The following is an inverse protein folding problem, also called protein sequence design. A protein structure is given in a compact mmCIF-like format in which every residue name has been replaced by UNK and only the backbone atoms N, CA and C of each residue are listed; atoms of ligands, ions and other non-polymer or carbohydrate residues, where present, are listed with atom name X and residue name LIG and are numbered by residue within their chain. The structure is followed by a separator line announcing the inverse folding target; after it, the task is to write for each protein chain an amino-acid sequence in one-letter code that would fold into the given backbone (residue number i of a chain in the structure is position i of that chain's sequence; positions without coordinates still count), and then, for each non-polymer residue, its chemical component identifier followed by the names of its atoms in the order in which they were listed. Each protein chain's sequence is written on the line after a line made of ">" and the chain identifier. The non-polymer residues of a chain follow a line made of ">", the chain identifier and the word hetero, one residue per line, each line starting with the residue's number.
data_IF_899720641211
#
_entry.id   IF_899720641211
#
_cell.length_a   1.000
_cell.length_b   1.000
_cell.length_c   1.000
_cell.angle_alpha   90.00
_cell.angle_beta   90.00
_cell.angle_gamma   90.00
#
_symmetry.space_group_name_H-M   'P 1'
#
loop_
_entity.id
_entity.type
_entity.pdbx_description
1 polymer ?
#
# COMPACT_ATOMS: atom_id res chain seq x y z
N UNK A 1 55.57 5.91 -8.44
CA UNK A 1 54.25 6.11 -7.21
C UNK A 1 52.85 6.34 -8.13
N UNK A 2 52.61 5.27 -7.93
CA UNK A 2 51.20 4.95 -8.53
C UNK A 2 49.85 4.79 -8.35
N UNK A 3 49.23 5.54 -8.31
CA UNK A 3 47.84 5.91 -7.50
C UNK A 3 46.73 4.81 -7.61
N UNK A 4 46.80 4.34 -6.63
CA UNK A 4 45.28 3.45 -6.10
C UNK A 4 44.26 3.89 -6.38
N UNK A 5 43.41 3.40 -6.86
CA UNK A 5 42.13 3.62 -7.22
C UNK A 5 41.14 3.05 -6.05
N UNK A 6 40.26 3.83 -5.53
CA UNK A 6 39.22 3.11 -3.83
C UNK A 6 37.98 3.12 -4.89
N UNK A 7 37.98 1.36 -4.81
CA UNK A 7 36.81 0.99 -6.18
C UNK A 7 35.63 0.47 -4.33
N UNK A 8 34.35 1.20 -4.26
CA UNK A 8 33.55 0.80 -3.43
C UNK A 8 32.74 -0.38 -3.78
N UNK A 9 32.84 -1.10 -2.65
CA UNK A 9 32.27 -2.76 -2.44
C UNK A 9 31.00 -2.22 -2.17
N UNK A 10 29.67 -2.61 -2.99
CA UNK A 10 28.37 -2.49 -2.24
C UNK A 10 28.75 -4.18 -1.51
N UNK A 11 28.21 -3.91 -0.42
CA UNK A 11 28.22 -5.08 0.28
C UNK A 11 26.89 -5.69 -0.18
N UNK A 12 26.79 -6.86 -1.26
CA UNK A 12 25.88 -7.68 -1.83
C UNK A 12 25.19 -8.82 -0.14
N UNK A 13 24.23 -8.81 -0.11
CA UNK A 13 24.07 -9.75 0.69
C UNK A 13 23.57 -11.14 0.97
N UNK A 14 24.49 -11.86 -0.39
CA UNK A 14 25.20 -13.18 -0.51
C UNK A 14 25.83 -13.95 0.41
N UNK A 15 24.96 -14.37 1.53
CA UNK A 15 25.08 -15.02 2.35
C UNK A 15 25.49 -16.58 1.69
N UNK A 16 26.17 -17.19 1.92
CA UNK A 16 26.94 -18.46 1.23
C UNK A 16 25.74 -19.58 0.93
N UNK A 17 24.82 -19.54 0.09
CA UNK A 17 24.14 -20.77 -0.30
C UNK A 17 24.77 -21.47 -0.89
N UNK A 18 24.43 -23.18 -0.84
CA UNK A 18 24.92 -23.99 -1.73
C UNK A 18 24.08 -23.85 -2.94
N UNK A 19 24.86 -23.33 -3.56
CA UNK A 19 24.21 -23.56 -5.76
C UNK A 19 25.64 -22.55 -6.35
N UNK A 20 26.35 -23.36 -6.95
CA UNK A 20 27.66 -22.78 -7.78
C UNK A 20 27.21 -21.43 -8.63
N UNK A 21 26.11 -20.81 -8.76
CA UNK A 21 26.43 -19.45 -9.52
C UNK A 21 25.03 -19.81 -10.86
N UNK A 22 24.91 -20.84 -11.34
CA UNK A 22 23.89 -20.57 -12.60
C UNK A 22 23.15 -21.86 -12.38
N UNK A 23 22.67 -22.37 -11.26
CA UNK A 23 21.89 -23.18 -10.91
C UNK A 23 20.72 -22.67 -10.05
N UNK A 24 19.56 -23.69 -10.53
CA UNK A 24 18.16 -23.24 -9.93
C UNK A 24 18.02 -23.24 -8.42
N UNK A 25 16.78 -22.32 -8.58
CA UNK A 25 16.48 -20.59 -7.40
C UNK A 25 15.21 -21.26 -6.61
N UNK A 26 14.78 -22.70 -6.96
CA UNK A 26 13.08 -22.76 -5.98
C UNK A 26 13.66 -23.32 -5.15
N UNK A 27 13.57 -22.77 -3.97
CA UNK A 27 13.75 -23.06 -2.59
C UNK A 27 12.50 -23.72 -2.12
N UNK A 28 12.38 -24.72 -1.06
CA UNK A 28 11.47 -25.11 -0.37
C UNK A 28 11.67 -24.49 0.77
N UNK A 29 10.71 -23.92 1.18
CA UNK A 29 10.23 -22.74 2.17
C UNK A 29 8.96 -23.93 3.33
N UNK A 30 9.40 -23.82 4.76
CA UNK A 30 8.26 -24.65 5.57
C UNK A 30 7.48 -23.57 6.13
N UNK A 31 5.96 -23.84 5.84
CA UNK A 31 4.72 -22.49 6.04
C UNK A 31 4.35 -23.20 7.77
N UNK A 32 4.52 -24.06 8.06
CA UNK A 32 3.95 -24.68 9.11
C UNK A 32 2.72 -25.75 9.20
N UNK A 33 2.34 -25.72 7.61
CA UNK A 33 1.52 -27.05 7.44
C UNK A 33 1.87 -28.35 7.22
N UNK A 34 0.88 -29.27 8.33
CA UNK A 34 1.10 -29.91 8.52
C UNK A 34 1.58 -31.14 6.83
N UNK A 35 1.14 -30.91 5.97
CA UNK A 35 0.85 -31.57 4.68
C UNK A 35 1.75 -31.14 3.47
N UNK A 36 2.01 -29.58 3.81
CA UNK A 36 2.44 -28.89 2.35
C UNK A 36 3.39 -28.44 2.83
N UNK A 37 4.71 -27.72 1.84
CA UNK A 37 5.77 -26.99 2.06
C UNK A 37 5.43 -25.69 0.94
N UNK A 38 5.83 -24.75 1.27
CA UNK A 38 6.05 -23.80 -0.29
C UNK A 38 6.94 -24.14 -1.04
N UNK A 39 6.87 -24.06 -2.32
CA UNK A 39 8.35 -24.19 -2.83
C UNK A 39 8.34 -22.81 -4.35
N UNK A 40 9.39 -22.17 -3.59
CA UNK A 40 9.40 -20.67 -4.19
C UNK A 40 10.53 -20.13 -4.95
N UNK A 41 10.76 -19.02 -6.05
CA UNK A 41 11.76 -18.29 -6.48
C UNK A 41 11.73 -17.03 -5.89
N UNK A 42 12.71 -16.67 -5.13
CA UNK A 42 12.48 -15.20 -4.65
C UNK A 42 12.77 -14.18 -5.88
N UNK A 43 13.74 -14.35 -6.76
CA UNK A 43 13.72 -13.52 -7.72
C UNK A 43 12.80 -12.95 -8.51
N UNK A 44 11.80 -14.69 -8.57
CA UNK A 44 10.76 -14.24 -9.59
C UNK A 44 9.65 -14.38 -8.75
N UNK A 45 9.20 -14.06 -7.75
CA UNK A 45 8.06 -13.62 -6.82
C UNK A 45 7.31 -15.12 -7.32
N UNK A 46 7.62 -16.10 -7.85
CA UNK A 46 7.45 -17.58 -8.07
C UNK A 46 6.77 -18.21 -6.55
N UNK A 47 5.84 -19.06 -6.63
CA UNK A 47 5.59 -19.82 -5.50
C UNK A 47 4.38 -21.06 -5.89
N UNK A 48 4.60 -22.07 -5.13
CA UNK A 48 3.75 -23.01 -5.63
C UNK A 48 3.82 -24.07 -3.82
N UNK A 49 2.54 -24.79 -3.46
CA UNK A 49 2.23 -25.24 -2.38
C UNK A 49 2.58 -27.30 -3.12
N UNK A 50 3.67 -27.90 -2.33
CA UNK A 50 4.03 -28.85 -2.74
C UNK A 50 3.46 -29.87 -1.32
N UNK A 51 3.14 -31.04 -2.07
CA UNK A 51 3.38 -32.03 -1.05
C UNK A 51 4.20 -32.43 -0.32
N UNK A 52 4.45 -32.75 1.19
CA UNK A 52 5.72 -33.08 1.55
C UNK A 52 7.08 -33.72 1.11
N UNK A 53 5.67 -34.85 1.34
CA UNK A 53 6.30 -36.80 0.31
C UNK A 53 6.65 -36.54 -0.89
N UNK A 54 5.89 -35.70 -1.83
CA UNK A 54 6.13 -35.18 -3.04
C UNK A 54 7.53 -34.31 -3.55
N UNK A 55 8.14 -33.76 -2.59
CA UNK A 55 9.15 -32.76 -2.83
C UNK A 55 10.32 -32.78 -3.36
N UNK A 56 10.80 -34.32 -2.98
CA UNK A 56 11.71 -34.90 -3.82
C UNK A 56 11.27 -35.05 -5.33
N UNK A 57 10.17 -35.55 -5.67
CA UNK A 57 9.66 -36.16 -6.95
C UNK A 57 9.79 -34.94 -7.36
N UNK A 58 9.13 -33.87 -7.06
CA UNK A 58 8.89 -32.32 -8.04
C UNK A 58 10.37 -31.54 -8.11
N UNK A 59 11.18 -31.70 -7.22
CA UNK A 59 12.42 -31.21 -7.44
C UNK A 59 13.28 -31.63 -8.69
N UNK A 60 12.73 -33.04 -8.88
CA UNK A 60 13.82 -34.08 -9.77
C UNK A 60 12.70 -34.23 -11.63
N UNK A 61 11.53 -33.73 -11.13
CA UNK A 61 10.51 -33.95 -12.48
C UNK A 61 10.79 -32.86 -13.44
N UNK A 62 11.10 -33.26 -14.57
CA UNK A 62 11.95 -32.47 -15.59
C UNK A 62 10.57 -31.65 -16.32
N UNK A 63 9.35 -31.98 -15.75
CA UNK A 63 8.30 -31.74 -16.60
C UNK A 63 7.69 -30.09 -15.92
N UNK A 64 7.39 -30.76 -14.46
CA UNK A 64 7.25 -29.36 -14.00
C UNK A 64 8.63 -28.36 -13.65
N UNK A 65 10.27 -28.89 -13.90
CA UNK A 65 11.14 -27.92 -13.81
C UNK A 65 11.01 -26.80 -15.18
N UNK A 66 11.06 -28.03 -16.41
CA UNK A 66 10.83 -27.26 -17.65
C UNK A 66 9.08 -26.64 -17.92
N UNK A 67 8.44 -26.53 -17.15
CA UNK A 67 6.95 -25.50 -17.57
C UNK A 67 7.74 -24.65 -16.82
N UNK A 68 7.99 -24.13 -15.53
CA UNK A 68 8.96 -23.32 -14.84
C UNK A 68 9.44 -22.52 -15.42
N UNK A 69 10.69 -22.84 -16.18
CA UNK A 69 11.95 -22.52 -16.56
C UNK A 69 11.47 -21.77 -18.32
N UNK A 70 10.29 -22.03 -18.69
CA UNK A 70 9.60 -21.28 -19.60
C UNK A 70 9.02 -20.43 -19.43
N UNK A 71 8.82 -20.20 -18.51
CA UNK A 71 8.27 -18.61 -18.04
C UNK A 71 8.85 -17.68 -17.05
N UNK A 72 10.25 -18.30 -16.38
CA UNK A 72 11.31 -17.89 -15.64
C UNK A 72 11.64 -16.43 -15.83
N UNK A 73 12.03 -16.39 -17.38
CA UNK A 73 11.88 -15.45 -17.78
C UNK A 73 11.36 -13.91 -17.95
N UNK A 74 9.89 -14.66 -18.04
CA UNK A 74 8.65 -13.71 -18.33
C UNK A 74 8.47 -13.42 -16.40
N UNK A 75 8.55 -13.84 -15.65
CA UNK A 75 8.37 -13.63 -14.52
C UNK A 75 9.26 -12.46 -13.67
N UNK A 76 10.63 -13.08 -14.27
CA UNK A 76 12.08 -11.81 -14.29
C UNK A 76 11.79 -10.71 -14.40
N UNK A 77 10.97 -10.71 -15.61
CA UNK A 77 10.53 -9.33 -16.45
C UNK A 77 9.37 -8.31 -15.93
N UNK A 78 8.69 -9.28 -15.54
CA UNK A 78 7.86 -8.68 -14.71
C UNK A 78 8.16 -8.36 -13.02
N UNK A 79 8.68 -8.82 -12.61
CA UNK A 79 8.98 -8.60 -11.47
C UNK A 79 10.37 -7.19 -11.56
N UNK A 80 10.96 -7.39 -12.50
CA UNK A 80 11.89 -6.12 -12.72
C UNK A 80 11.18 -4.74 -12.79
N UNK A 81 9.66 -4.69 -13.96
CA UNK A 81 9.36 -4.03 -14.21
C UNK A 81 8.48 -3.40 -13.06
N UNK A 82 7.95 -4.28 -11.82
CA UNK A 82 7.36 -4.35 -10.89
C UNK A 82 8.25 -3.18 -9.53
N UNK A 83 9.45 -3.89 -9.91
CA UNK A 83 10.28 -3.11 -8.62
C UNK A 83 10.74 -1.48 -9.36
N UNK A 84 11.22 -1.54 -10.74
CA UNK A 84 12.23 -0.98 -11.21
C UNK A 84 11.83 0.00 -12.17
N UNK A 85 11.00 -0.68 -12.57
CA UNK A 85 9.94 0.06 -14.17
C UNK A 85 8.44 0.90 -13.98
N UNK A 86 8.05 0.50 -12.96
CA UNK A 86 7.02 0.99 -12.39
C UNK A 86 7.17 2.42 -11.83
N UNK A 87 6.60 4.14 -12.26
CA UNK A 87 6.43 5.13 -11.44
C UNK A 87 5.79 5.09 -10.75
N UNK A 88 5.41 5.84 -9.56
CA UNK A 88 4.46 6.11 -9.01
C UNK A 88 3.24 6.96 -9.80
N UNK A 89 2.09 6.19 -9.67
CA UNK A 89 1.14 7.01 -10.07
C UNK A 89 -0.11 7.49 -9.35
N UNK A 90 -0.09 6.91 -7.89
CA UNK A 90 -0.90 7.55 -6.74
C UNK A 90 -0.32 7.71 -5.62
N UNK A 91 -0.85 8.19 -4.79
CA UNK A 91 -0.23 9.18 -3.26
C UNK A 91 -1.31 8.72 -2.32
N UNK A 92 -1.54 8.03 -0.98
CA UNK A 92 -1.70 8.52 -0.23
C UNK A 92 -1.27 9.70 0.36
N UNK A 93 -2.16 10.10 0.94
CA UNK A 93 -1.83 11.89 1.33
C UNK A 93 -2.17 11.78 2.42
N UNK A 94 -1.50 11.99 3.90
CA UNK A 94 -2.36 12.43 5.06
C UNK A 94 -2.04 13.74 5.62
N UNK A 95 -3.55 15.02 5.33
CA UNK A 95 -3.47 16.20 5.62
C UNK A 95 -3.52 16.00 7.12
N UNK A 96 -3.32 15.25 8.07
CA UNK A 96 -3.59 15.16 9.16
C UNK A 96 -2.93 14.03 9.81
N UNK A 97 -2.13 14.45 11.23
CA UNK A 97 -2.21 13.19 12.57
C UNK A 97 -3.50 12.65 13.35
N UNK A 98 -4.36 13.33 13.19
CA UNK A 98 -5.62 13.65 13.96
C UNK A 98 -6.46 12.25 13.71
N UNK A 99 -7.12 12.08 14.69
CA UNK A 99 -8.44 10.85 14.37
C UNK A 99 -9.57 11.24 15.75
N UNK A 100 -10.75 11.14 15.20
CA UNK A 100 -11.80 11.17 16.88
C UNK A 100 -12.10 9.91 16.83
N UNK A 101 -11.12 8.88 16.40
CA UNK A 101 -10.83 7.55 16.52
C UNK A 101 -10.37 6.81 17.37
N UNK A 102 -10.37 6.27 18.20
CA UNK A 102 -9.66 4.94 19.00
C UNK A 102 -9.48 3.71 18.63
N UNK A 103 -9.71 3.44 17.37
CA UNK A 103 -9.58 1.79 17.03
C UNK A 103 -8.80 0.92 17.38
N UNK A 104 -8.72 0.08 18.03
CA UNK A 104 -8.14 -1.19 18.70
C UNK A 104 -6.80 -1.42 18.22
N UNK A 105 -7.18 -1.58 16.41
CA UNK A 105 -5.85 -2.58 15.76
C UNK A 105 -5.35 -0.91 14.90
N UNK A 106 -5.22 0.21 15.44
CA UNK A 106 -5.12 1.32 14.22
C UNK A 106 -3.57 1.00 14.66
N UNK A 107 -2.72 0.90 13.52
CA UNK A 107 -1.13 1.11 13.42
C UNK A 107 -0.68 2.22 13.85
N UNK A 108 -1.51 3.44 13.39
CA UNK A 108 -1.01 4.97 14.17
C UNK A 108 -1.20 4.76 15.13
N UNK A 109 0.63 5.83 15.93
CA UNK A 109 0.26 5.77 17.33
C UNK A 109 -0.79 6.75 18.03
N UNK A 110 -1.16 5.95 19.51
CA UNK A 110 -2.27 6.61 20.10
C UNK A 110 -2.16 8.11 20.15
N UNK A 111 -0.64 8.35 20.57
CA UNK A 111 -0.12 9.77 20.97
C UNK A 111 -0.77 11.31 19.76
N UNK A 112 -0.16 10.04 18.56
CA UNK A 112 -0.45 10.55 17.08
C UNK A 112 -1.39 11.22 16.96
N UNK A 113 -2.26 10.01 17.13
CA UNK A 113 -3.66 10.28 16.78
C UNK A 113 -4.32 11.51 17.33
N UNK A 114 -4.35 11.68 18.78
CA UNK A 114 -4.82 12.15 19.80
C UNK A 114 -4.40 13.68 19.77
N UNK A 115 -3.35 13.85 19.61
CA UNK A 115 -2.35 15.19 20.29
C UNK A 115 -2.03 15.50 18.81
N UNK A 116 -1.34 15.12 17.74
CA UNK A 116 -0.59 15.02 16.32
C UNK A 116 -1.18 16.71 16.13
N UNK A 117 -0.88 16.74 14.67
CA UNK A 117 -1.48 18.30 14.09
C UNK A 117 -2.26 18.39 12.45
N UNK A 118 -2.39 19.58 12.59
CA UNK A 118 -3.26 19.30 11.18
C UNK A 118 -1.88 20.47 10.55
N UNK A 119 -1.78 19.46 9.39
CA UNK A 119 -1.26 20.38 7.97
C UNK A 119 -1.95 21.44 7.54
N UNK A 120 -1.65 23.00 7.68
CA UNK A 120 -2.45 24.37 7.10
C UNK A 120 -2.53 24.03 5.71
N UNK A 121 -3.47 24.37 5.26
CA UNK A 121 -4.41 24.48 3.74
C UNK A 121 -2.69 25.13 3.17
N UNK A 122 -2.55 25.97 3.46
CA UNK A 122 -1.17 26.27 2.23
C UNK A 122 -0.06 25.46 2.50
N UNK A 123 -0.17 24.52 3.49
CA UNK A 123 1.18 23.59 3.34
C UNK A 123 0.47 22.54 2.42
N UNK A 124 -0.78 21.82 2.62
CA UNK A 124 -2.04 20.87 1.73
C UNK A 124 -1.59 20.97 0.16
N UNK A 125 -2.19 22.89 -0.06
CA UNK A 125 -1.81 22.96 -1.67
C UNK A 125 -0.44 22.73 -2.06
N UNK A 126 0.82 23.78 -1.13
CA UNK A 126 2.18 23.43 -1.85
C UNK A 126 2.86 21.81 -1.74
N UNK A 127 2.49 21.43 -1.31
CA UNK A 127 2.73 19.72 -1.23
C UNK A 127 1.87 19.51 -2.92
N UNK A 128 0.88 19.38 -2.70
CA UNK A 128 0.36 18.92 -4.13
C UNK A 128 0.82 19.90 -5.72
N UNK A 129 0.42 21.09 -5.63
CA UNK A 129 1.87 21.60 -6.37
C UNK A 129 3.51 20.82 -6.36
N UNK A 130 4.02 20.41 -5.65
CA UNK A 130 5.05 19.54 -6.10
C UNK A 130 4.91 18.33 -6.35
N UNK A 131 3.33 17.28 -6.25
CA UNK A 131 3.59 16.12 -6.65
C UNK A 131 2.96 16.59 -8.35
N UNK A 132 2.35 17.71 -8.18
CA UNK A 132 1.23 17.68 -9.80
C UNK A 132 3.39 18.11 -10.95
N UNK A 133 3.56 18.88 -9.99
CA UNK A 133 5.30 19.25 -11.18
C UNK A 133 6.25 17.44 -11.22
N UNK A 134 5.97 16.90 -10.33
CA UNK A 134 6.57 15.57 -10.87
C UNK A 134 5.47 14.75 -11.68
N UNK A 135 4.64 14.62 -11.40
CA UNK A 135 3.86 13.71 -12.14
C UNK A 135 3.57 14.37 -13.75
N UNK A 136 3.54 15.48 -13.87
CA UNK A 136 3.83 16.04 -15.28
C UNK A 136 4.62 16.10 -15.65
N UNK A 137 6.33 15.81 -15.14
CA UNK A 137 7.17 15.38 -15.80
C UNK A 137 7.56 14.37 -15.46
N UNK A 138 6.34 13.24 -15.24
CA UNK A 138 7.18 11.60 -14.67
C UNK A 138 6.26 11.04 -15.63
N UNK A 139 4.79 11.03 -15.52
CA UNK A 139 3.74 10.17 -16.41
C UNK A 139 3.40 10.80 -17.76
N UNK A 140 2.76 9.63 -18.78
CA UNK A 140 2.44 9.97 -20.06
C UNK A 140 1.03 11.03 -19.48
N UNK A 141 0.73 11.97 -21.18
CA UNK A 141 0.42 13.23 -20.46
C UNK A 141 -1.19 12.75 -20.73
N UNK A 142 -1.60 11.57 -21.27
CA UNK A 142 -2.86 10.72 -21.05
C UNK A 142 -3.15 10.31 -19.97
N UNK A 143 -2.28 10.08 -18.39
CA UNK A 143 -2.53 9.93 -17.63
C UNK A 143 -2.38 10.81 -16.17
N UNK A 144 -4.15 10.28 -15.41
CA UNK A 144 -4.36 11.33 -14.76
C UNK A 144 -3.88 10.51 -13.01
N UNK A 145 -3.02 11.11 -12.41
CA UNK A 145 -2.62 10.53 -11.45
C UNK A 145 -3.44 10.69 -10.01
N UNK A 146 -3.25 9.63 -9.15
CA UNK A 146 -4.50 9.73 -8.25
C UNK A 146 -3.94 10.17 -7.16
N UNK A 147 -4.61 10.73 -5.73
CA UNK A 147 -4.26 11.42 -4.77
C UNK A 147 -5.65 10.90 -3.72
N UNK A 148 -5.02 10.56 -2.85
CA UNK A 148 -5.92 9.73 -1.99
C UNK A 148 -5.97 10.36 -0.66
N UNK A 149 -6.20 10.69 -0.19
CA UNK A 149 -6.49 11.28 1.49
C UNK A 149 -6.75 10.78 2.36
N UNK A 150 -6.13 10.27 3.09
CA UNK A 150 -6.08 9.12 3.76
C UNK A 150 -5.23 9.65 5.35
N UNK A 151 -4.42 8.65 6.17
CA UNK A 151 -4.73 8.98 7.27
C UNK A 151 -4.58 8.70 8.73
N UNK A 152 -4.86 9.29 9.19
CA UNK A 152 -5.73 9.07 10.50
C UNK A 152 -7.27 9.54 10.47
N UNK A 153 -7.85 11.08 10.19
CA UNK A 153 -9.04 11.05 9.85
C UNK A 153 -8.90 11.86 8.99
N UNK A 154 -8.84 12.09 7.60
CA UNK A 154 -9.11 13.63 6.96
C UNK A 154 -10.08 13.76 6.93
N UNK A 155 -11.44 13.88 7.42
CA UNK A 155 -12.33 15.15 7.34
C UNK A 155 -11.90 15.59 8.37
N UNK A 156 -11.38 15.25 9.52
CA UNK A 156 -11.24 16.44 11.14
C UNK A 156 -9.89 17.45 10.38
N UNK A 157 -9.91 17.27 9.04
CA UNK A 157 -9.11 18.92 8.33
C UNK A 157 -9.67 19.28 7.09
N UNK A 158 -10.89 18.87 6.74
CA UNK A 158 -12.02 19.56 5.86
C UNK A 158 -12.02 20.95 5.47
N UNK A 159 -11.19 21.63 5.87
CA UNK A 159 -11.52 22.82 4.68
C UNK A 159 -9.79 22.73 4.15
N UNK A 160 -8.78 21.91 4.53
CA UNK A 160 -7.73 21.88 3.49
C UNK A 160 -7.45 20.57 2.65
N UNK A 161 -8.21 19.83 2.93
CA UNK A 161 -8.83 18.79 2.01
C UNK A 161 -9.80 19.33 0.89
N UNK A 162 -10.85 20.02 1.20
CA UNK A 162 -11.77 20.62 0.17
C UNK A 162 -11.10 21.56 -0.79
N UNK A 163 -10.26 22.78 -0.11
CA UNK A 163 -9.56 23.88 -0.79
C UNK A 163 -8.41 22.84 -1.92
N UNK A 164 -7.75 21.84 -1.56
CA UNK A 164 -7.12 21.46 -2.22
C UNK A 164 -7.45 20.28 -3.40
N UNK A 165 -8.58 20.05 -3.14
CA UNK A 165 -9.95 18.90 -4.10
C UNK A 165 -10.25 19.99 -5.30
N UNK A 166 -10.73 21.13 -4.82
CA UNK A 166 -11.06 22.18 -5.82
C UNK A 166 -9.98 22.91 -6.70
N UNK A 167 -8.85 23.55 -6.09
CA UNK A 167 -7.65 23.81 -6.76
C UNK A 167 -6.96 22.65 -7.77
N UNK A 168 -7.47 21.96 -7.77
CA UNK A 168 -6.10 20.59 -8.18
C UNK A 168 -7.19 19.31 -8.84
N UNK A 169 -8.04 19.72 -8.95
CA UNK A 169 -9.73 19.03 -9.85
C UNK A 169 -9.17 18.02 -11.44
N UNK A 170 -8.77 19.08 -11.90
CA UNK A 170 -8.02 18.84 -13.42
C UNK A 170 -6.67 18.59 -13.61
N UNK A 171 -5.79 18.16 -12.61
CA UNK A 171 -4.26 17.28 -12.56
C UNK A 171 -4.46 15.92 -11.58
N UNK A 172 -5.72 16.03 -10.93
CA UNK A 172 -5.62 14.05 -10.44
C UNK A 172 -6.85 13.96 -9.95
N UNK A 173 -7.08 12.48 -10.22
CA UNK A 173 -8.09 11.93 -9.53
C UNK A 173 -8.56 11.51 -8.06
N UNK A 174 -9.15 12.59 -7.38
CA UNK A 174 -9.37 12.05 -5.69
C UNK A 174 -10.29 11.35 -5.20
N UNK A 175 -9.48 10.68 -4.56
CA UNK A 175 -10.13 9.93 -3.16
C UNK A 175 -10.21 9.80 -1.99
N UNK A 176 -10.79 9.86 -1.01
CA UNK A 176 -11.04 10.03 0.62
C UNK A 176 -11.01 8.51 1.14
N UNK A 177 -10.53 8.24 1.81
CA UNK A 177 -10.13 7.13 2.98
C UNK A 177 -10.87 7.62 4.42
N UNK A 178 -12.21 7.35 4.69
CA UNK A 178 -12.83 8.17 5.93
C UNK A 178 -13.45 6.82 6.85
N UNK A 179 -13.09 7.41 8.27
CA UNK A 179 -14.24 6.28 9.13
C UNK A 179 -15.27 6.49 8.76
N UNK A 180 -15.94 7.44 8.15
CA UNK A 180 -17.26 8.36 8.16
C UNK A 180 -18.21 8.86 9.28
N UNK A 181 -17.31 9.22 10.45
CA UNK A 181 -18.05 9.64 11.43
C UNK A 181 -18.21 10.94 10.82
N UNK A 182 -17.56 12.25 10.17
CA UNK A 182 -17.64 13.14 9.85
C UNK A 182 -18.09 13.38 8.66
N UNK A 183 -18.85 12.58 7.98
CA UNK A 183 -19.69 12.98 6.48
C UNK A 183 -21.23 13.31 6.62
N UNK A 184 -20.67 14.66 7.19
CA UNK A 184 -22.11 14.99 7.12
C UNK A 184 -23.07 15.56 5.54
N UNK A 185 -24.02 15.84 5.33
CA UNK A 185 -24.70 16.19 4.04
C UNK A 185 -23.70 17.09 2.81
N UNK A 186 -23.11 18.31 3.81
CA UNK A 186 -22.27 19.28 2.79
C UNK A 186 -21.19 18.17 2.83
N UNK A 187 -20.44 17.46 3.25
CA UNK A 187 -19.17 16.77 2.79
C UNK A 187 -20.04 15.50 1.58
N UNK A 188 -21.19 14.68 2.23
CA UNK A 188 -21.46 13.70 0.86
C UNK A 188 -21.52 14.78 -0.86
N UNK A 189 -22.77 15.51 0.00
CA UNK A 189 -22.57 16.72 -1.34
C UNK A 189 -21.28 16.99 -2.10
N UNK A 190 -20.60 17.55 -1.78
CA UNK A 190 -19.23 18.42 -1.69
C UNK A 190 -18.46 16.91 -2.76
N UNK A 191 -18.43 16.13 -2.13
CA UNK A 191 -17.61 14.51 -2.47
C UNK A 191 -18.07 14.00 -3.84
N UNK A 192 -19.92 14.25 -3.83
CA UNK A 192 -20.39 13.27 -4.87
C UNK A 192 -20.00 13.96 -6.19
N UNK A 193 -20.72 15.43 -5.66
CA UNK A 193 -21.07 15.87 -7.19
C UNK A 193 -19.56 16.47 -7.85
N UNK A 194 -18.05 15.93 -7.51
CA UNK A 194 -17.04 16.48 -7.84
C UNK A 194 -16.58 14.61 -8.14
N UNK A 195 -17.66 13.64 -8.03
CA UNK A 195 -16.85 12.38 -8.66
C UNK A 195 -16.13 11.73 -8.14
N UNK A 196 -15.46 12.16 -6.05
CA UNK A 196 -14.95 11.74 -5.69
C UNK A 196 -14.85 10.21 -5.07
N UNK A 197 -13.75 9.17 -4.94
CA UNK A 197 -14.34 8.35 -4.64
C UNK A 197 -13.84 8.21 -3.42
N UNK A 198 -14.94 7.96 -2.53
CA UNK A 198 -14.93 7.67 -0.54
C UNK A 198 -14.80 5.88 -0.76
N UNK A 199 -13.82 5.71 -0.01
CA UNK A 199 -13.75 4.49 0.77
C UNK A 199 -13.99 4.54 2.43
N UNK A 200 -14.90 3.93 3.10
CA UNK A 200 -15.84 3.67 4.04
C UNK A 200 -15.35 2.69 4.74
N UNK A 201 -14.41 3.02 5.96
CA UNK A 201 -13.90 2.16 6.78
C UNK A 201 -15.13 1.48 7.81
N UNK A 202 -15.44 0.13 7.42
CA UNK A 202 -16.85 -0.92 8.15
C UNK A 202 -16.22 -1.95 8.68
N UNK A 203 -16.45 -2.42 9.60
CA UNK A 203 -15.42 -3.92 10.19
C UNK A 203 -16.85 -5.04 10.60
N UNK A 204 -17.19 -5.61 9.29
CA UNK A 204 -18.40 -6.32 9.46
C UNK A 204 -20.09 -5.95 9.63
N UNK A 205 -20.81 -6.68 9.69
CA UNK A 205 -22.12 -6.47 9.23
C UNK A 205 -23.08 -6.12 10.61
N UNK A 206 -22.36 -6.49 12.04
CA UNK A 206 -23.34 -6.03 12.85
C UNK A 206 -22.32 -4.97 14.43
N UNK A 207 -23.28 -3.96 14.90
CA UNK A 207 -22.53 -3.30 15.52
C UNK A 207 -21.56 -3.73 16.76
N UNK A 208 -22.18 -5.50 17.04
CA UNK A 208 -21.99 -6.16 18.23
C UNK A 208 -20.09 -6.66 17.93
N UNK A 209 -19.91 -7.10 16.36
CA UNK A 209 -17.93 -7.29 16.05
C UNK A 209 -17.55 -4.93 15.42
N UNK A 210 -18.44 -4.61 15.11
CA UNK A 210 -18.00 -3.27 14.58
C UNK A 210 -17.02 -2.48 15.72
N UNK A 211 -18.43 -2.45 16.77
CA UNK A 211 -18.17 -1.42 17.59
C UNK A 211 -17.00 -1.91 18.84
N UNK A 212 -16.42 -3.32 18.98
CA UNK A 212 -15.34 -3.75 19.71
C UNK A 212 -13.96 -3.02 18.87
N UNK A 213 -13.51 -2.81 17.91
CA UNK A 213 -12.92 -2.60 16.67
C UNK A 213 -12.32 -1.43 16.94
N UNK A 214 -13.91 -0.67 15.91
CA UNK A 214 -13.59 1.00 15.92
C UNK A 214 -14.76 1.52 16.87
N UNK A 215 -14.02 2.22 17.92
CA UNK A 215 -14.45 2.88 18.51
C UNK A 215 -14.13 4.53 18.53
N UNK A 216 -14.50 5.36 19.41
CA UNK A 216 -14.28 7.33 19.67
C UNK A 216 -13.13 6.73 20.79
N UNK A 217 -12.78 8.09 21.46
CA UNK A 217 -11.43 8.08 22.82
C UNK A 217 -12.22 7.58 23.85
N UNK A 218 -13.51 7.89 24.06
CA UNK A 218 -14.24 7.75 24.69
C UNK A 218 -14.78 6.20 25.01
N UNK A 219 -14.35 5.15 24.04
CA UNK A 219 -14.88 4.13 24.02
C UNK A 219 -16.23 3.70 23.12
N UNK A 220 -17.22 5.20 23.13
CA UNK A 220 -18.04 4.24 22.32
C UNK A 220 -17.98 3.92 20.69
N UNK A 221 -19.01 2.95 20.62
CA UNK A 221 -18.96 2.11 19.45
C UNK A 221 -19.82 3.32 18.20
N UNK A 222 -19.39 3.47 16.96
CA UNK A 222 -19.79 4.02 15.68
C UNK A 222 -20.29 3.77 14.68
N UNK A 223 -20.65 2.21 14.76
CA UNK A 223 -21.31 1.20 13.91
C UNK A 223 -22.77 2.13 13.04
N UNK A 224 -23.92 2.06 14.16
CA UNK A 224 -24.84 2.64 13.56
C UNK A 224 -24.31 4.34 13.38
N UNK A 225 -23.65 4.87 13.73
CA UNK A 225 -23.37 6.55 12.85
C UNK A 225 -22.90 6.08 11.43
N UNK A 226 -22.31 5.20 11.01
CA UNK A 226 -21.76 5.02 10.18
C UNK A 226 -22.34 4.08 8.86
N UNK A 227 -23.12 3.82 9.44
CA UNK A 227 -24.29 2.91 8.58
C UNK A 227 -25.40 3.51 8.24
N UNK A 228 -25.16 4.90 8.58
CA UNK A 228 -26.67 5.97 8.10
C UNK A 228 -25.80 7.02 7.35
N UNK A 229 -24.81 7.18 6.91
CA UNK A 229 -23.72 7.69 6.05
C UNK A 229 -24.08 6.99 4.86
#
# INVERSE_FOLDING_TARGET
>A
MAKEKITNNFISSQKKYFNTGDGFQLQPMDIGHKHYIGLISPDTAFWTLVKKNCLGQVLTDSSFLYKYRKKEKSFLNEMNLLRFGLKPSAVYFNPTDRCNMNCSYCYIPEELRKHGKHMSTKRVLKALEILKDYFQATLPKDQIPQIVFHGAEPMLNKEAVFSAIERFDKYFRFGIQTNGTLLDSEAIKFLTSRKISIGLSIDGGSGKVADKLRKTWNGKGVFQKVTKV
#
